data_IF_287160868170
#
_entry.id   IF_287160868170
#
_cell.length_a   1.000
_cell.length_b   1.000
_cell.length_c   1.000
_cell.angle_alpha   90.00
_cell.angle_beta   90.00
_cell.angle_gamma   90.00
#
_symmetry.space_group_name_H-M   'P 1'
#
loop_
_entity.id
_entity.type
_entity.pdbx_description
1 polymer ?
#
# COMPACT_ATOMS: atom_id res chain seq x y z
N UNK A 1 54.33 68.41 -53.31
CA UNK A 1 54.92 68.43 -52.32
C UNK A 1 54.28 67.19 -52.03
N UNK A 2 54.78 65.73 -52.42
CA UNK A 2 55.70 65.14 -52.20
C UNK A 2 55.63 64.00 -50.39
N UNK A 3 54.92 62.89 -51.00
CA UNK A 3 55.65 61.27 -50.55
C UNK A 3 55.17 60.71 -49.24
N UNK A 4 55.48 59.87 -49.11
CA UNK A 4 55.66 58.90 -47.65
C UNK A 4 54.43 58.35 -47.25
N UNK A 5 54.14 57.04 -47.19
CA UNK A 5 54.39 56.17 -46.73
C UNK A 5 54.43 55.14 -45.32
N UNK A 6 54.61 53.89 -44.84
CA UNK A 6 54.63 53.21 -43.58
C UNK A 6 53.19 52.66 -43.43
N UNK A 7 53.13 51.23 -43.54
CA UNK A 7 53.16 49.89 -43.26
C UNK A 7 52.11 50.02 -41.40
N UNK A 8 51.25 48.73 -41.31
CA UNK A 8 51.21 48.10 -40.59
C UNK A 8 51.14 47.80 -39.41
N UNK A 9 50.11 47.11 -39.50
CA UNK A 9 50.35 45.73 -38.17
C UNK A 9 48.63 44.77 -38.37
N UNK A 10 48.79 44.23 -38.97
CA UNK A 10 47.71 42.99 -38.64
C UNK A 10 47.82 42.37 -37.43
N UNK A 11 46.27 42.43 -36.34
CA UNK A 11 46.29 41.20 -35.16
C UNK A 11 45.30 40.47 -35.36
N UNK A 12 45.04 39.16 -35.37
CA UNK A 12 44.43 38.38 -35.25
C UNK A 12 43.03 38.64 -34.62
N UNK A 13 42.22 38.25 -35.57
CA UNK A 13 40.84 37.92 -34.73
C UNK A 13 41.12 36.36 -34.65
N UNK A 14 41.48 35.23 -33.92
CA UNK A 14 41.37 34.01 -34.66
C UNK A 14 39.72 33.69 -33.98
N UNK A 15 38.68 33.90 -35.00
CA UNK A 15 37.42 33.73 -35.17
C UNK A 15 37.12 32.08 -34.63
N UNK A 16 36.88 31.99 -33.74
CA UNK A 16 35.96 30.51 -33.55
C UNK A 16 35.26 30.27 -34.81
N UNK A 17 35.82 28.62 -35.34
CA UNK A 17 34.98 28.29 -36.70
C UNK A 17 33.72 28.59 -36.53
N UNK A 18 33.16 28.95 -37.45
CA UNK A 18 32.12 29.35 -38.02
C UNK A 18 31.35 27.77 -38.56
N UNK A 19 31.02 27.39 -37.50
CA UNK A 19 30.16 26.25 -37.86
C UNK A 19 29.18 26.02 -38.76
N UNK A 20 29.04 24.41 -39.37
CA UNK A 20 27.84 24.78 -40.30
C UNK A 20 26.57 24.50 -39.84
N UNK A 21 25.61 24.90 -40.46
CA UNK A 21 24.45 24.29 -40.15
C UNK A 21 23.79 23.21 -39.41
N UNK A 22 24.95 22.05 -40.10
CA UNK A 22 24.27 20.92 -39.75
C UNK A 22 25.01 20.29 -38.85
N UNK A 23 26.46 20.73 -38.41
CA UNK A 23 26.99 20.48 -37.30
C UNK A 23 26.22 21.39 -35.96
N UNK A 24 25.80 22.06 -36.08
CA UNK A 24 24.95 22.43 -35.45
C UNK A 24 23.69 21.79 -35.12
N UNK A 25 23.27 20.90 -35.54
CA UNK A 25 22.07 20.01 -35.43
C UNK A 25 22.46 19.17 -34.58
N UNK A 26 23.50 18.10 -35.11
CA UNK A 26 23.77 17.32 -34.67
C UNK A 26 24.63 17.56 -33.16
N UNK A 27 25.16 18.34 -32.80
CA UNK A 27 25.73 18.99 -31.46
C UNK A 27 24.43 19.26 -30.71
N UNK A 28 23.26 19.91 -30.91
CA UNK A 28 22.29 19.72 -30.21
C UNK A 28 21.30 18.33 -30.25
N UNK A 29 21.61 17.73 -31.44
CA UNK A 29 20.66 16.62 -31.12
C UNK A 29 21.74 15.84 -30.26
N UNK A 30 22.86 15.34 -29.93
CA UNK A 30 23.81 14.88 -28.83
C UNK A 30 23.68 15.27 -27.33
N UNK A 31 23.21 16.60 -27.45
CA UNK A 31 23.69 16.77 -25.88
C UNK A 31 21.95 16.63 -25.59
N UNK A 32 20.54 16.88 -26.37
CA UNK A 32 19.82 16.35 -25.87
C UNK A 32 19.91 14.98 -25.56
N UNK A 33 20.01 14.17 -26.45
CA UNK A 33 20.46 12.26 -26.35
C UNK A 33 21.11 12.03 -24.89
N UNK A 34 21.76 12.93 -25.08
CA UNK A 34 22.63 12.98 -23.50
C UNK A 34 21.99 13.15 -22.22
N UNK A 35 21.22 14.41 -22.53
CA UNK A 35 20.64 14.78 -21.56
C UNK A 35 19.07 14.05 -20.67
N UNK A 36 18.73 13.20 -21.91
CA UNK A 36 17.60 12.28 -21.79
C UNK A 36 18.44 10.48 -21.32
N UNK A 37 19.63 10.55 -21.50
CA UNK A 37 20.27 9.31 -20.74
C UNK A 37 20.07 10.00 -19.44
N UNK A 38 20.92 10.94 -19.01
CA UNK A 38 21.36 11.20 -17.79
C UNK A 38 19.76 11.40 -16.88
N UNK A 39 18.97 11.87 -17.17
CA UNK A 39 17.76 11.76 -16.85
C UNK A 39 17.04 10.13 -16.14
N UNK A 40 17.38 9.66 -17.71
CA UNK A 40 16.52 8.30 -17.71
C UNK A 40 17.43 7.63 -16.37
N UNK A 41 18.81 7.37 -16.57
CA UNK A 41 19.91 6.97 -15.26
C UNK A 41 19.41 7.65 -13.87
N UNK A 42 19.31 8.91 -13.99
CA UNK A 42 18.82 9.16 -12.91
C UNK A 42 17.40 8.91 -11.84
N UNK A 43 16.65 8.26 -12.84
CA UNK A 43 15.19 8.47 -12.89
C UNK A 43 15.37 6.48 -12.45
N UNK A 44 16.04 6.01 -12.68
CA UNK A 44 16.56 4.56 -12.46
C UNK A 44 17.21 4.28 -11.40
N UNK A 45 18.01 5.14 -10.76
CA UNK A 45 18.99 5.05 -9.73
C UNK A 45 18.27 5.64 -8.89
N UNK A 46 17.13 6.57 -8.74
CA UNK A 46 16.48 6.84 -7.65
C UNK A 46 15.26 6.16 -7.69
N UNK A 47 14.73 5.09 -8.19
CA UNK A 47 13.88 4.42 -8.57
C UNK A 47 14.22 3.24 -7.77
N UNK A 48 15.74 2.58 -7.76
CA UNK A 48 16.47 1.74 -7.20
C UNK A 48 16.84 1.71 -5.99
N UNK A 49 17.18 3.26 -5.15
CA UNK A 49 17.72 3.43 -4.54
C UNK A 49 16.23 3.43 -3.35
N UNK A 50 14.84 4.18 -4.04
CA UNK A 50 13.24 4.46 -3.32
C UNK A 50 12.82 2.41 -3.31
N UNK A 51 13.47 1.56 -4.13
CA UNK A 51 13.30 -0.02 -3.67
C UNK A 51 13.95 -0.28 -2.70
N UNK A 52 15.13 -0.34 -2.44
CA UNK A 52 15.97 -0.60 -1.29
C UNK A 52 15.52 0.10 -0.07
N UNK A 53 15.15 1.25 -0.30
CA UNK A 53 14.67 2.03 1.19
C UNK A 53 13.72 1.72 1.34
N UNK A 54 12.45 1.16 0.95
CA UNK A 54 11.13 0.70 1.00
C UNK A 54 11.31 -0.61 1.82
N UNK A 55 12.13 -1.43 1.66
CA UNK A 55 12.17 -2.94 2.12
C UNK A 55 13.06 -2.78 3.04
N UNK A 56 13.88 -2.13 3.69
CA UNK A 56 14.61 -1.64 4.82
C UNK A 56 13.34 -0.99 6.05
N UNK A 57 13.02 -0.13 5.90
CA UNK A 57 12.13 0.61 6.53
C UNK A 57 10.66 -0.69 6.51
N UNK A 58 10.74 -1.10 5.50
CA UNK A 58 8.96 -2.11 5.99
C UNK A 58 9.19 -3.20 6.81
N UNK A 59 10.38 -3.83 6.87
CA UNK A 59 10.48 -4.62 8.13
C UNK A 59 10.52 -4.14 9.62
N UNK A 60 11.44 -3.00 9.56
CA UNK A 60 11.22 -2.45 11.23
C UNK A 60 9.99 -1.25 11.07
N UNK A 61 9.40 -0.96 10.21
CA UNK A 61 8.03 -0.18 10.44
C UNK A 61 6.66 -1.54 10.64
N UNK A 62 6.82 -2.57 10.49
CA UNK A 62 6.33 -3.69 10.34
C UNK A 62 6.11 -4.22 11.79
N UNK A 63 7.22 -4.52 12.27
CA UNK A 63 7.54 -4.67 13.91
C UNK A 63 7.10 -4.05 14.51
N UNK A 64 7.52 -2.15 14.46
CA UNK A 64 6.76 -1.30 15.03
C UNK A 64 5.39 -1.15 15.15
N UNK A 65 4.68 -1.33 14.19
CA UNK A 65 3.41 -1.24 14.19
C UNK A 65 2.59 -2.31 14.53
N UNK A 66 2.99 -3.34 14.64
CA UNK A 66 2.23 -5.09 15.77
C UNK A 66 2.70 -4.63 17.15
N UNK A 67 3.97 -3.94 17.33
CA UNK A 67 4.09 -3.46 18.36
C UNK A 67 3.18 -2.50 19.20
N UNK A 68 3.02 -1.39 18.60
CA UNK A 68 2.11 -0.29 18.77
C UNK A 68 0.56 -1.04 19.11
N UNK A 69 0.08 -1.70 18.03
CA UNK A 69 -1.07 -2.62 17.99
C UNK A 69 -1.43 -3.49 19.40
N UNK A 70 -0.38 -4.05 19.51
CA UNK A 70 -0.59 -4.83 20.76
C UNK A 70 -0.18 -4.73 22.10
N UNK A 71 0.56 -3.06 22.29
CA UNK A 71 0.44 -2.20 23.33
C UNK A 71 -0.67 -1.49 23.78
N UNK A 72 -1.79 -1.29 22.80
CA UNK A 72 -2.29 -0.27 22.78
C UNK A 72 -3.44 -1.63 23.26
N UNK A 73 -3.87 -2.77 22.21
CA UNK A 73 -4.04 -3.45 22.93
C UNK A 73 -4.70 -3.99 24.02
N UNK A 74 -3.41 -4.46 24.54
CA UNK A 74 -3.20 -4.51 26.36
C UNK A 74 -3.64 -3.71 27.25
N UNK A 75 -3.37 -2.54 26.63
CA UNK A 75 -3.13 -1.30 27.45
C UNK A 75 -5.21 -0.81 27.93
N UNK A 76 -5.58 -1.44 26.54
CA UNK A 76 -7.21 -1.31 26.79
C UNK A 76 -7.75 -2.21 27.34
N UNK A 77 -7.44 -3.37 27.50
CA UNK A 77 -8.15 -4.17 28.54
C UNK A 77 -7.09 -4.67 29.70
N UNK A 78 -6.37 -4.16 29.83
CA UNK A 78 -6.04 -3.94 31.65
C UNK A 78 -6.57 -2.25 32.56
N UNK A 79 -7.06 -2.99 33.96
CA UNK A 79 -7.81 -2.54 34.93
C UNK A 79 -6.90 -2.33 36.36
N UNK A 80 -6.46 -0.74 35.88
CA UNK A 80 -5.15 -0.42 37.10
C UNK A 80 -5.47 -0.43 38.10
N UNK A 81 -7.11 0.07 38.85
CA UNK A 81 -7.38 -0.26 39.68
C UNK A 81 -7.79 -1.23 40.62
N UNK A 82 -7.31 -2.69 40.47
CA UNK A 82 -7.02 -3.62 40.47
C UNK A 82 -5.85 -4.18 40.89
N UNK A 83 -5.56 -4.89 42.08
CA UNK A 83 -3.91 -5.55 42.48
C UNK A 83 -3.99 -6.59 42.14
N UNK A 84 -2.55 -6.32 41.34
CA UNK A 84 -2.52 -8.01 40.43
C UNK A 84 -2.49 -9.63 41.15
N UNK A 85 -1.91 -9.06 42.30
CA UNK A 85 -1.21 -9.76 42.96
C UNK A 85 -2.04 -10.96 43.97
N UNK A 86 -3.72 -10.16 43.65
CA UNK A 86 -4.31 -10.45 44.54
C UNK A 86 -5.69 -11.03 43.23
N UNK A 87 -5.98 -10.03 42.52
CA UNK A 87 -6.60 -11.04 40.97
C UNK A 87 -6.64 -10.37 39.72
N UNK A 88 -5.50 -11.86 39.45
CA UNK A 88 -4.79 -11.09 38.14
C UNK A 88 -5.70 -10.70 36.98
N UNK A 89 -6.99 -11.66 36.74
CA UNK A 89 -7.45 -11.89 35.85
C UNK A 89 -8.25 -10.37 35.71
N UNK A 90 -8.85 -10.04 36.91
CA UNK A 90 -9.60 -8.45 36.76
C UNK A 90 -8.77 -7.55 36.51
N UNK A 91 -7.36 -7.70 36.99
CA UNK A 91 -6.79 -6.75 36.55
C UNK A 91 -6.39 -6.64 35.07
N UNK A 92 -5.53 -7.86 34.33
CA UNK A 92 -5.96 -8.10 33.08
C UNK A 92 -6.79 -8.23 32.31
N UNK A 93 -7.95 -8.59 32.69
CA UNK A 93 -9.15 -8.51 31.71
C UNK A 93 -10.63 -7.48 32.01
N UNK A 94 -10.25 -6.74 33.43
CA UNK A 94 -11.33 -6.26 33.50
C UNK A 94 -11.56 -5.13 32.60
N UNK A 95 -10.73 -3.91 32.07
CA UNK A 95 -11.03 -3.27 31.34
C UNK A 95 -11.70 -3.98 29.65
N UNK A 96 -11.74 -5.24 29.42
CA UNK A 96 -12.35 -5.81 28.15
C UNK A 96 -13.75 -5.92 28.85
N UNK A 97 -13.69 -6.62 29.80
CA UNK A 97 -15.19 -6.92 30.71
C UNK A 97 -16.36 -6.08 30.74
N UNK A 98 -15.64 -4.89 30.81
CA UNK A 98 -16.61 -3.18 31.43
C UNK A 98 -17.17 -3.10 29.63
N UNK A 99 -16.79 -3.46 28.72
CA UNK A 99 -16.84 -3.24 27.51
C UNK A 99 -17.95 -4.39 26.62
N UNK A 100 -17.61 -5.33 27.07
CA UNK A 100 -18.01 -6.48 26.34
C UNK A 100 -18.77 -7.33 27.28
N UNK A 101 -20.43 -6.73 27.17
CA UNK A 101 -21.18 -8.04 27.76
C UNK A 101 -21.41 -9.46 26.73
N UNK A 102 -21.68 -9.67 27.65
CA UNK A 102 -22.53 -11.25 26.74
C UNK A 102 -24.03 -11.39 25.88
N UNK A 103 -23.50 -11.12 24.81
CA UNK A 103 -24.93 -10.74 23.77
C UNK A 103 -25.98 -11.53 24.27
N UNK A 104 -27.36 -11.23 23.87
CA UNK A 104 -28.30 -11.98 24.10
C UNK A 104 -28.75 -13.76 23.41
N UNK A 105 -27.69 -13.44 22.28
CA UNK A 105 -27.80 -14.99 21.23
C UNK A 105 -26.75 -15.85 21.75
N UNK A 106 -25.83 -15.44 23.04
CA UNK A 106 -24.48 -16.38 23.41
C UNK A 106 -24.59 -16.63 24.75
N UNK A 107 -24.31 -17.89 25.21
CA UNK A 107 -24.18 -17.84 26.54
C UNK A 107 -22.57 -17.58 26.98
N UNK A 108 -21.59 -17.72 26.09
CA UNK A 108 -20.04 -17.50 26.49
C UNK A 108 -19.48 -16.44 25.47
N UNK A 109 -19.16 -14.72 25.76
CA UNK A 109 -18.48 -13.88 24.97
C UNK A 109 -16.71 -14.03 25.72
N UNK A 110 -15.99 -13.80 24.56
CA UNK A 110 -14.50 -14.03 25.19
C UNK A 110 -14.10 -13.88 23.89
N UNK A 111 -12.24 -13.33 23.74
CA UNK A 111 -11.64 -12.98 23.00
C UNK A 111 -11.89 -13.75 21.49
N UNK A 112 -12.20 -14.92 21.58
CA UNK A 112 -12.00 -15.84 20.58
C UNK A 112 -13.21 -15.64 19.61
N UNK A 113 -14.11 -15.57 20.30
CA UNK A 113 -15.79 -15.10 20.06
C UNK A 113 -15.73 -13.67 18.87
N UNK A 114 -15.08 -12.93 19.80
CA UNK A 114 -14.97 -11.56 19.59
C UNK A 114 -14.25 -11.27 17.77
N UNK A 115 -13.10 -12.23 17.93
CA UNK A 115 -12.36 -12.54 16.57
C UNK A 115 -12.93 -12.85 15.62
N UNK A 116 -13.89 -14.03 16.16
CA UNK A 116 -14.47 -14.77 15.01
C UNK A 116 -15.66 -13.90 14.77
N UNK A 117 -16.36 -12.95 15.58
CA UNK A 117 -17.36 -12.30 14.41
C UNK A 117 -16.84 -11.21 13.95
N UNK A 118 -15.46 -10.51 14.19
CA UNK A 118 -14.83 -9.64 13.15
C UNK A 118 -14.39 -10.01 11.78
N UNK A 119 -14.19 -11.61 11.79
CA UNK A 119 -13.98 -12.34 10.72
C UNK A 119 -15.06 -12.52 9.86
N UNK A 120 -16.02 -13.10 10.50
CA UNK A 120 -17.66 -13.25 9.82
C UNK A 120 -17.93 -11.98 9.15
N UNK A 121 -18.01 -10.98 9.68
CA UNK A 121 -18.35 -9.23 9.18
C UNK A 121 -17.29 -9.26 7.90
N UNK A 122 -16.22 -9.58 7.94
CA UNK A 122 -15.01 -9.52 7.02
C UNK A 122 -15.37 -10.34 5.60
N UNK A 123 -15.76 -11.68 6.21
CA UNK A 123 -15.60 -12.66 5.13
C UNK A 123 -17.28 -12.32 4.36
N UNK A 124 -18.32 -12.06 4.64
CA UNK A 124 -19.67 -11.60 4.67
C UNK A 124 -19.47 -10.60 3.51
N UNK A 125 -18.50 -9.19 3.85
CA UNK A 125 -18.17 -8.33 3.15
C UNK A 125 -17.62 -8.64 1.79
N UNK A 126 -16.62 -9.54 1.97
CA UNK A 126 -15.82 -10.40 0.46
C UNK A 126 -16.77 -11.27 -0.30
N UNK A 127 -17.91 -11.71 0.15
CA UNK A 127 -18.92 -12.78 -0.48
C UNK A 127 -19.96 -11.85 -1.19
N UNK A 128 -20.30 -10.88 -0.41
CA UNK A 128 -21.39 -9.60 -1.07
C UNK A 128 -20.41 -8.76 -2.45
N UNK A 129 -19.35 -8.67 -2.38
CA UNK A 129 -19.23 -8.30 -3.75
C UNK A 129 -18.75 -8.61 -4.85
N UNK A 130 -19.33 -7.98 -6.00
CA UNK A 130 -18.69 -8.61 -7.35
C UNK A 130 -17.73 -9.38 -7.05
N UNK A 131 -18.18 -10.34 -8.07
CA UNK A 131 -17.38 -12.06 -8.50
C UNK A 131 -16.04 -11.25 -9.81
N UNK A 132 -14.89 -11.27 -8.93
CA UNK A 132 -14.29 -11.04 -10.21
C UNK A 132 -13.54 -11.70 -11.24
N UNK A 133 -13.82 -12.76 -11.24
CA UNK A 133 -13.04 -14.48 -11.94
C UNK A 133 -14.59 -14.55 -12.28
N UNK A 134 -15.15 -14.35 -13.35
CA UNK A 134 -16.41 -14.75 -13.69
C UNK A 134 -16.60 -16.15 -14.32
N UNK A 135 -15.56 -17.09 -14.77
CA UNK A 135 -15.75 -18.15 -15.54
C UNK A 135 -16.17 -19.18 -14.36
N UNK A 136 -16.76 -19.87 -15.32
CA UNK A 136 -17.21 -21.10 -14.83
C UNK A 136 -17.08 -22.25 -13.74
N UNK A 137 -15.84 -22.37 -13.72
CA UNK A 137 -14.82 -23.25 -13.08
C UNK A 137 -14.28 -22.49 -12.12
N UNK A 138 -14.47 -20.55 -11.87
CA UNK A 138 -13.71 -20.34 -10.78
C UNK A 138 -14.62 -20.56 -9.18
N UNK A 139 -13.44 -20.81 -8.22
CA UNK A 139 -13.87 -20.63 -6.37
C UNK A 139 -14.34 -19.73 -6.28
N UNK A 140 -13.33 -18.67 -6.75
CA UNK A 140 -14.42 -17.59 -5.91
C UNK A 140 -16.00 -17.03 -6.91
N UNK A 141 -16.18 -17.76 -7.77
CA UNK A 141 -17.86 -17.27 -8.11
C UNK A 141 -18.88 -18.60 -7.44
N UNK A 142 -18.04 -19.59 -7.53
CA UNK A 142 -19.32 -21.31 -6.74
C UNK A 142 -19.07 -20.48 -5.61
N UNK A 143 -18.17 -19.75 -4.49
CA UNK A 143 -18.18 -19.74 -3.00
C UNK A 143 -19.49 -18.49 -2.95
N UNK A 144 -19.62 -17.43 -3.59
CA UNK A 144 -20.12 -16.50 -3.48
C UNK A 144 -21.76 -16.77 -4.35
N UNK A 145 -21.87 -17.23 -5.74
CA UNK A 145 -23.26 -17.83 -5.79
C UNK A 145 -23.84 -18.93 -4.52
N UNK A 146 -23.14 -19.68 -4.13
CA UNK A 146 -23.48 -20.24 -2.85
C UNK A 146 -23.97 -19.79 -1.63
N UNK A 147 -23.19 -18.66 -1.69
CA UNK A 147 -23.45 -17.98 -0.02
C UNK A 147 -24.53 -16.96 -0.63
N UNK A 148 -24.97 -16.62 -1.88
CA UNK A 148 -26.30 -16.13 -1.76
C UNK A 148 -27.47 -16.67 -2.58
N UNK A 149 -27.63 -18.22 -2.61
CA UNK A 149 -28.16 -19.30 -2.64
C UNK A 149 -28.81 -19.67 -0.69
N UNK A 150 -27.64 -19.45 -0.17
CA UNK A 150 -28.29 -18.96 1.37
C UNK A 150 -28.79 -18.29 1.65
N UNK A 151 -29.05 -16.54 1.10
CA UNK A 151 -29.57 -15.63 1.56
C UNK A 151 -30.92 -15.27 0.81
N UNK A 152 -30.90 -15.87 -0.23
CA UNK A 152 -31.97 -15.88 -0.87
C UNK A 152 -33.64 -16.82 -0.23
N UNK A 153 -34.16 -16.21 0.74
CA UNK A 153 -35.27 -16.37 1.84
C UNK A 153 -36.22 -17.29 1.30
N UNK A 154 -36.82 -15.89 0.03
CA UNK A 154 -37.67 -16.05 -0.78
C UNK A 154 -38.16 -17.17 -1.29
N UNK A 155 -36.82 -17.81 -2.15
CA UNK A 155 -36.88 -18.93 -3.07
C UNK A 155 -36.62 -19.84 -1.87
N UNK A 156 -35.82 -19.97 -1.03
CA UNK A 156 -36.30 -21.17 -0.17
C UNK A 156 -37.20 -21.74 0.52
N UNK A 157 -38.31 -20.43 0.96
CA UNK A 157 -39.68 -20.96 1.53
C UNK A 157 -40.32 -21.26 0.18
N UNK A 158 -39.74 -20.43 -1.43
CA UNK A 158 -40.99 -20.87 -2.11
C UNK A 158 -40.79 -22.81 -2.45
N UNK A 159 -39.57 -23.14 -2.58
CA UNK A 159 -39.00 -24.75 -2.20
C UNK A 159 -40.05 -25.47 -1.13
N UNK A 160 -39.71 -25.02 -0.34
CA UNK A 160 -40.69 -25.77 0.95
C UNK A 160 -39.70 -26.78 1.58
N UNK A 161 -40.37 -27.87 1.73
CA UNK A 161 -39.62 -29.10 2.44
C UNK A 161 -39.34 -29.85 0.94
N UNK A 162 -39.24 -30.10 0.15
CA UNK A 162 -39.54 -30.62 -1.26
C UNK A 162 -37.82 -31.17 -1.58
N UNK A 163 -36.78 -30.42 -1.31
CA UNK A 163 -35.64 -30.83 -1.76
C UNK A 163 -34.91 -31.83 -0.58
N UNK A 164 -35.77 -32.26 0.90
CA UNK A 164 -35.13 -32.72 1.86
C UNK A 164 -35.91 -34.65 1.44
#
# INVERSE_FOLDING_TARGET
>A
NLQLGTTGTKKKHSGLPRWSRREICLLSGLVFAAGLCVILGCILVLKYLALEQDAYCLEGCQERKAFTKASRFIATNIDPTIDPCKDFYSFACGGWLRRHAIPEDKLIYGIIAAIGEQNEEKLQRLLLQPVRRPYLASAERKVKEFFRSCLDIAEIDRQGAQPM
#
